data_IF_658679560273
#
_entry.id   IF_658679560273
#
_cell.length_a   1.000
_cell.length_b   1.000
_cell.length_c   1.000
_cell.angle_alpha   90.00
_cell.angle_beta   90.00
_cell.angle_gamma   90.00
#
_symmetry.space_group_name_H-M   'P 1'
#
loop_
_entity.id
_entity.type
_entity.pdbx_description
1 polymer ?
#
# COMPACT_ATOMS: atom_id res chain seq x y z
N UNK A 1 -7.80 7.17 -6.96
CA UNK A 1 -7.36 5.73 -6.59
C UNK A 1 -5.57 5.58 -6.78
N UNK A 2 -5.07 5.41 -5.68
CA UNK A 2 -3.56 5.27 -5.98
C UNK A 2 -2.62 4.14 -5.82
N UNK A 3 -3.43 3.27 -6.22
CA UNK A 3 -3.17 1.67 -6.59
C UNK A 3 -3.66 1.17 -7.50
N UNK A 4 -2.57 0.13 -8.93
CA UNK A 4 -2.79 0.18 -9.84
C UNK A 4 -2.57 -1.72 -9.68
N UNK A 5 -3.47 -2.45 -10.19
CA UNK A 5 -2.89 -3.76 -9.75
C UNK A 5 -1.82 -4.45 -11.12
N UNK A 6 -0.92 -4.46 -11.31
CA UNK A 6 -0.02 -4.74 -12.37
C UNK A 6 0.48 -6.15 -12.85
N UNK A 7 -0.16 -7.18 -11.99
CA UNK A 7 0.24 -8.70 -12.14
C UNK A 7 0.60 -9.04 -13.59
N UNK A 8 -0.27 -8.40 -14.62
CA UNK A 8 -0.65 -9.14 -16.19
C UNK A 8 0.26 -8.29 -16.73
N UNK A 9 1.68 -7.37 -16.53
CA UNK A 9 2.09 -6.92 -17.26
C UNK A 9 3.66 -7.04 -16.16
N UNK A 10 3.85 -7.71 -14.81
CA UNK A 10 5.05 -8.22 -14.04
C UNK A 10 5.56 -9.48 -14.93
N UNK A 11 7.13 -9.45 -14.26
CA UNK A 11 7.45 -10.48 -14.50
C UNK A 11 7.25 -12.14 -13.19
N UNK A 12 6.61 -11.23 -11.99
CA UNK A 12 5.88 -12.18 -11.42
C UNK A 12 4.58 -11.98 -11.52
N UNK A 13 3.96 -12.57 -12.03
CA UNK A 13 2.51 -13.21 -12.14
C UNK A 13 1.85 -13.53 -11.30
N UNK A 14 2.41 -14.96 -10.61
CA UNK A 14 1.49 -15.66 -9.39
C UNK A 14 1.54 -14.67 -8.40
N UNK A 15 2.31 -13.84 -7.97
CA UNK A 15 2.32 -13.03 -6.99
C UNK A 15 1.51 -11.78 -6.39
N UNK A 16 0.71 -11.72 -7.66
CA UNK A 16 -0.51 -10.36 -7.71
C UNK A 16 -0.52 -9.29 -7.90
N UNK A 17 0.75 -9.14 -7.55
CA UNK A 17 1.49 -7.80 -7.49
C UNK A 17 0.75 -6.11 -8.14
N UNK A 18 0.58 -5.44 -7.08
CA UNK A 18 0.11 -4.23 -7.17
C UNK A 18 1.08 -3.08 -7.38
N UNK A 19 1.05 -2.03 -7.68
CA UNK A 19 1.66 -0.66 -7.79
C UNK A 19 0.80 0.35 -6.95
N UNK A 20 1.56 1.22 -5.73
CA UNK A 20 1.43 2.08 -5.28
C UNK A 20 2.21 3.53 -6.02
N UNK A 21 1.12 4.12 -5.91
CA UNK A 21 1.88 5.54 -6.37
C UNK A 21 2.98 6.00 -5.33
N UNK A 22 4.52 6.96 -6.07
CA UNK A 22 4.86 7.41 -4.81
C UNK A 22 4.58 8.64 -4.42
N UNK A 23 5.35 8.68 -3.37
CA UNK A 23 4.64 9.82 -2.48
C UNK A 23 3.10 9.72 -1.75
N UNK A 24 2.39 8.45 -1.82
CA UNK A 24 1.33 7.87 -1.35
C UNK A 24 1.52 7.87 -0.01
N UNK A 25 0.94 8.64 1.05
CA UNK A 25 0.61 9.23 2.29
C UNK A 25 -0.16 7.75 3.17
N UNK A 26 0.55 6.88 4.16
CA UNK A 26 -0.19 5.89 4.60
C UNK A 26 -0.12 6.51 6.35
N UNK A 27 -1.59 5.94 6.76
CA UNK A 27 -2.06 6.11 7.82
C UNK A 27 -1.61 4.62 8.91
N UNK A 28 -0.94 4.75 10.08
CA UNK A 28 -0.37 3.62 10.42
C UNK A 28 -1.79 2.88 11.59
N UNK A 29 -3.06 2.24 11.79
CA UNK A 29 -3.45 1.97 12.83
C UNK A 29 -3.38 1.12 13.54
N UNK A 30 -2.64 0.36 13.15
CA UNK A 30 -2.45 -0.92 14.35
C UNK A 30 -0.77 -1.29 14.10
N UNK A 31 -0.03 -2.18 15.33
CA UNK A 31 1.47 -2.70 14.59
C UNK A 31 1.02 -3.50 15.99
N UNK A 32 1.86 -4.83 15.48
CA UNK A 32 1.30 -6.09 16.35
C UNK A 32 2.83 -7.08 16.19
N UNK A 33 3.11 -7.76 17.16
CA UNK A 33 4.43 -8.40 17.00
C UNK A 33 4.16 -10.08 17.45
N UNK A 34 4.25 -11.08 16.19
CA UNK A 34 3.74 -12.84 16.75
C UNK A 34 4.98 -12.94 16.51
N UNK A 35 5.47 -13.82 17.50
CA UNK A 35 6.74 -14.40 17.77
C UNK A 35 8.36 -14.57 17.15
N UNK A 36 7.90 -13.82 15.38
CA UNK A 36 8.90 -13.61 14.85
C UNK A 36 8.40 -12.62 13.71
N UNK A 37 7.65 -12.14 13.70
CA UNK A 37 6.90 -10.93 12.16
C UNK A 37 6.07 -10.04 12.94
N UNK A 38 6.17 -8.93 12.22
CA UNK A 38 5.30 -7.73 12.65
C UNK A 38 4.53 -7.51 11.59
N UNK A 39 3.20 -7.48 12.31
CA UNK A 39 2.25 -6.99 11.15
C UNK A 39 1.80 -5.84 11.16
N UNK A 40 1.47 -4.81 10.53
CA UNK A 40 1.39 -3.76 10.35
C UNK A 40 -0.24 -3.30 9.32
N UNK A 41 -1.14 -2.94 10.11
CA UNK A 41 -2.07 -2.42 9.55
C UNK A 41 -2.12 -0.52 9.20
N UNK A 42 -2.42 -0.47 7.94
CA UNK A 42 -2.29 0.80 7.53
C UNK A 42 -3.77 1.29 6.40
N UNK A 43 -4.04 2.46 6.47
CA UNK A 43 -4.86 3.35 6.03
C UNK A 43 -4.33 4.21 4.62
N UNK A 44 -4.70 3.98 3.43
CA UNK A 44 -4.53 4.88 2.79
C UNK A 44 -4.93 6.30 3.19
N UNK A 45 -4.17 7.20 3.24
CA UNK A 45 -4.71 8.73 3.45
C UNK A 45 -5.09 8.77 2.45
N UNK A 46 -6.23 10.01 2.37
CA UNK A 46 -6.84 10.62 1.19
C UNK A 46 -5.64 11.81 1.07
N UNK A 47 -5.06 12.01 -0.33
CA UNK A 47 -4.51 12.85 -0.68
C UNK A 47 -5.24 14.56 -0.55
N UNK A 48 -4.32 15.17 0.04
CA UNK A 48 -4.95 16.73 0.62
C UNK A 48 -5.22 16.72 -0.70
N UNK A 49 -6.40 17.39 -1.13
CA UNK A 49 -6.26 18.21 -2.35
C UNK A 49 -6.55 19.60 -1.72
N UNK A 50 -5.34 20.05 -1.27
CA UNK A 50 -5.61 21.63 -1.21
C UNK A 50 -5.54 22.17 -2.75
N UNK A 51 -7.06 22.34 -2.73
CA UNK A 51 -7.17 23.13 -3.83
C UNK A 51 -6.99 24.54 -3.80
N UNK A 52 -5.23 24.91 -3.61
CA UNK A 52 -4.59 26.37 -4.11
C UNK A 52 -4.48 26.76 -5.42
#
# INVERSE_FOLDING_TARGET
>A
INIANIWKWSTFMYEKEALLAVGTKLKILSVHFFGSKWEIEVELAEDDMDFT
#
